data_IF_163531735577
#
_entry.id   IF_163531735577
#
_cell.length_a   1.000
_cell.length_b   1.000
_cell.length_c   1.000
_cell.angle_alpha   90.00
_cell.angle_beta   90.00
_cell.angle_gamma   90.00
#
_symmetry.space_group_name_H-M   'P 1'
#
loop_
_entity.id
_entity.type
_entity.pdbx_description
1 polymer ?
#
# COMPACT_ATOMS: atom_id res chain seq x y z
N UNK A 1 11.63 18.72 59.02
CA UNK A 1 12.27 17.34 58.23
C UNK A 1 10.85 16.16 58.24
N UNK A 2 10.27 16.41 59.46
CA UNK A 2 9.24 15.46 59.87
C UNK A 2 8.11 14.99 58.49
N UNK A 3 7.72 15.72 57.92
CA UNK A 3 6.89 16.18 56.71
C UNK A 3 6.96 15.62 55.13
N UNK A 4 8.39 15.85 55.29
CA UNK A 4 9.01 15.13 53.99
C UNK A 4 9.22 13.36 54.01
N UNK A 5 9.43 13.03 55.36
CA UNK A 5 9.37 11.53 55.25
C UNK A 5 7.68 10.46 55.17
N UNK A 6 6.50 12.06 55.38
CA UNK A 6 5.37 10.93 55.69
C UNK A 6 4.49 11.12 54.61
N UNK A 7 5.28 12.07 53.30
CA UNK A 7 4.95 12.00 52.02
C UNK A 7 5.45 11.02 51.66
N UNK A 8 7.35 10.47 51.45
CA UNK A 8 7.33 9.58 50.92
C UNK A 8 7.44 8.18 50.97
N UNK A 9 6.62 7.96 52.43
CA UNK A 9 6.06 6.97 52.98
C UNK A 9 4.54 6.78 52.18
N UNK A 10 3.65 7.81 51.90
CA UNK A 10 2.41 7.60 51.30
C UNK A 10 2.37 7.32 50.04
N UNK A 11 3.39 7.75 49.05
CA UNK A 11 4.05 7.60 47.82
C UNK A 11 4.22 5.72 47.58
N UNK A 12 5.21 5.58 48.88
CA UNK A 12 5.24 3.98 48.86
C UNK A 12 4.59 3.20 48.98
N UNK A 13 3.59 3.30 49.96
CA UNK A 13 1.79 2.98 49.64
C UNK A 13 1.20 2.85 48.72
N UNK A 14 1.56 3.94 48.81
CA UNK A 14 0.29 4.27 47.08
C UNK A 14 1.02 3.24 45.55
N UNK A 15 2.43 3.28 45.43
CA UNK A 15 3.14 2.51 44.67
C UNK A 15 2.61 0.60 45.20
N UNK A 16 2.51 0.64 46.43
CA UNK A 16 2.38 -0.90 47.02
C UNK A 16 0.67 -1.24 46.74
N UNK A 17 -0.16 0.08 46.88
CA UNK A 17 -1.25 -0.61 46.81
C UNK A 17 -1.37 -0.49 45.06
N UNK A 18 -1.39 0.50 44.56
CA UNK A 18 -1.72 0.40 43.40
C UNK A 18 -0.15 -0.49 42.66
N UNK A 19 -0.78 -1.64 43.38
CA UNK A 19 0.56 -2.78 42.90
C UNK A 19 0.20 -3.28 41.60
N UNK A 20 0.56 -1.76 40.61
CA UNK A 20 0.07 -2.57 39.10
C UNK A 20 1.68 -3.40 39.35
N UNK A 21 0.69 -4.79 38.88
CA UNK A 21 1.49 -6.00 38.58
C UNK A 21 1.44 -5.39 37.06
N UNK A 22 2.92 -5.58 36.85
CA UNK A 22 2.98 -5.69 35.43
C UNK A 22 3.22 -6.79 35.29
N UNK A 23 2.01 -7.78 34.92
CA UNK A 23 1.95 -8.51 34.19
C UNK A 23 2.96 -8.54 32.73
N UNK A 24 3.66 -8.77 32.34
CA UNK A 24 4.55 -9.00 30.99
C UNK A 24 3.38 -9.74 30.57
N UNK A 25 1.94 -8.99 29.80
CA UNK A 25 1.45 -10.22 28.69
C UNK A 25 2.52 -9.74 27.39
N UNK A 26 2.95 -11.24 26.91
CA UNK A 26 4.17 -11.16 25.92
C UNK A 26 2.59 -11.70 25.03
N UNK A 27 2.18 -10.31 24.03
CA UNK A 27 1.70 -9.86 22.73
C UNK A 27 2.33 -11.31 22.29
N UNK A 28 1.48 -12.37 21.35
CA UNK A 28 1.59 -12.63 19.91
C UNK A 28 1.28 -11.88 18.81
N UNK A 29 2.32 -11.65 17.95
CA UNK A 29 1.29 -10.90 16.41
C UNK A 29 0.47 -12.00 15.95
N UNK A 30 -0.68 -11.77 15.75
CA UNK A 30 -1.86 -12.46 15.18
C UNK A 30 -2.06 -12.48 14.36
N UNK A 31 -2.08 -13.28 13.36
CA UNK A 31 -2.43 -13.10 12.28
C UNK A 31 -3.90 -13.62 11.78
N UNK A 32 -4.73 -12.37 11.46
CA UNK A 32 -5.85 -11.90 11.35
C UNK A 32 -7.36 -13.43 11.21
N UNK A 33 -8.07 -13.45 11.79
CA UNK A 33 -9.24 -14.70 12.15
C UNK A 33 -9.05 -16.28 11.56
N UNK A 34 -8.07 -16.53 10.53
CA UNK A 34 -7.65 -17.75 10.07
C UNK A 34 -7.22 -18.75 11.15
N UNK A 35 -6.83 -18.40 12.12
CA UNK A 35 -6.68 -19.28 13.70
C UNK A 35 -8.30 -19.53 14.25
N UNK A 36 -8.82 -18.86 13.83
CA UNK A 36 -10.69 -19.67 14.44
C UNK A 36 -10.97 -20.64 14.20
N UNK A 37 -10.90 -21.88 13.81
CA UNK A 37 -11.99 -22.88 14.17
C UNK A 37 -12.60 -22.08 14.72
N UNK A 38 -14.16 -22.43 13.91
CA UNK A 38 -15.87 -22.48 14.15
C UNK A 38 -15.82 -23.74 15.00
N UNK A 39 -15.13 -23.69 16.26
CA UNK A 39 -15.01 -24.55 18.00
C UNK A 39 -17.16 -24.30 17.78
N UNK A 40 -17.66 -24.62 17.15
CA UNK A 40 -19.11 -25.03 18.38
C UNK A 40 -18.97 -25.66 19.66
N UNK A 41 -18.99 -24.98 20.58
CA UNK A 41 -19.37 -25.64 22.16
C UNK A 41 -19.08 -27.13 22.52
N UNK A 42 -18.71 -27.59 23.37
CA UNK A 42 -17.54 -27.61 23.79
C UNK A 42 -16.68 -28.81 23.99
N UNK A 43 -15.34 -27.73 23.21
CA UNK A 43 -14.29 -29.58 22.94
C UNK A 43 -12.74 -29.36 23.89
N UNK A 44 -13.31 -28.69 24.79
CA UNK A 44 -12.33 -28.50 25.92
C UNK A 44 -12.99 -28.32 27.67
N UNK A 45 -13.02 -29.69 27.77
CA UNK A 45 -13.56 -30.31 29.01
C UNK A 45 -12.72 -30.16 30.35
N UNK A 46 -11.09 -29.62 30.15
CA UNK A 46 -10.36 -29.74 30.92
C UNK A 46 -8.95 -28.97 30.58
N UNK A 47 -9.08 -27.62 30.40
CA UNK A 47 -7.21 -27.26 30.64
C UNK A 47 -6.76 -27.26 31.90
N UNK A 48 -5.56 -28.41 31.97
CA UNK A 48 -4.93 -28.13 33.08
C UNK A 48 -4.03 -27.20 33.52
N UNK A 49 -3.96 -26.37 32.66
CA UNK A 49 -2.76 -25.13 32.38
C UNK A 49 -3.97 -23.68 32.51
N UNK A 50 -3.45 -22.84 33.98
CA UNK A 50 -4.25 -21.17 33.47
C UNK A 50 -3.70 -20.90 32.48
N UNK A 51 -5.41 -20.32 32.01
CA UNK A 51 -5.40 -19.57 30.71
C UNK A 51 -4.86 -18.23 31.20
N UNK A 52 -3.98 -17.93 29.85
CA UNK A 52 -3.71 -16.45 30.12
C UNK A 52 -4.44 -15.50 29.67
N UNK A 53 -5.37 -15.51 29.55
CA UNK A 53 -6.51 -14.62 28.98
C UNK A 53 -7.86 -15.62 28.74
N UNK A 54 -8.81 -14.87 28.94
CA UNK A 54 -10.03 -15.13 28.89
C UNK A 54 -10.98 -14.46 28.12
N UNK A 55 -11.89 -15.36 26.85
CA UNK A 55 -12.65 -14.19 26.48
C UNK A 55 -12.98 -13.48 26.87
N UNK A 56 -13.95 -13.56 28.16
CA UNK A 56 -14.43 -12.81 29.21
C UNK A 56 -13.71 -11.41 29.88
N UNK A 57 -12.44 -11.72 29.73
CA UNK A 57 -11.38 -11.02 30.23
C UNK A 57 -11.02 -9.94 29.39
N UNK A 58 -11.50 -8.58 29.85
CA UNK A 58 -10.96 -7.21 29.42
C UNK A 58 -9.22 -7.42 29.17
N UNK A 59 -8.21 -8.57 29.72
CA UNK A 59 -7.07 -8.05 29.65
C UNK A 59 -6.54 -7.93 28.43
N UNK A 60 -6.82 -7.93 27.23
CA UNK A 60 -5.82 -7.86 26.37
C UNK A 60 -6.93 -6.68 25.55
N UNK A 61 -7.91 -6.60 25.79
CA UNK A 61 -8.93 -5.14 25.19
C UNK A 61 -8.20 -3.90 25.52
N UNK A 62 -7.80 -3.38 26.99
CA UNK A 62 -6.71 -3.10 27.20
C UNK A 62 -5.63 -2.37 26.65
N UNK A 63 -5.16 -2.78 25.90
CA UNK A 63 -3.56 -3.42 24.81
C UNK A 63 -4.03 -2.91 23.34
N UNK A 64 -5.34 -3.00 23.17
CA UNK A 64 -5.71 -3.21 21.64
C UNK A 64 -5.44 -4.56 21.13
N UNK A 65 -5.45 -5.23 21.91
CA UNK A 65 -5.92 -6.76 21.33
C UNK A 65 -7.00 -7.76 21.95
N UNK A 66 -7.40 -8.85 21.13
CA UNK A 66 -8.06 -9.54 21.69
C UNK A 66 -7.62 -10.93 22.01
N UNK A 67 -8.81 -11.59 22.89
CA UNK A 67 -7.99 -12.69 23.23
C UNK A 67 -8.44 -13.69 22.39
N UNK A 68 -7.68 -14.55 21.93
CA UNK A 68 -7.93 -15.80 20.81
C UNK A 68 -7.34 -17.50 21.41
N UNK A 69 -7.89 -18.08 21.19
CA UNK A 69 -7.36 -19.55 21.34
C UNK A 69 -6.21 -19.74 20.61
N UNK A 70 -4.77 -20.13 20.32
CA UNK A 70 -4.15 -20.53 20.11
C UNK A 70 -4.28 -22.19 19.60
N UNK A 71 -4.74 -22.86 18.30
CA UNK A 71 -3.81 -24.27 18.12
C UNK A 71 -2.89 -24.42 18.53
N UNK A 72 -1.85 -23.65 18.16
CA UNK A 72 -0.36 -24.03 18.17
C UNK A 72 -0.08 -24.04 19.32
N UNK A 73 -0.11 -23.08 20.40
CA UNK A 73 0.00 -23.44 21.80
C UNK A 73 -1.01 -23.77 22.36
N UNK A 74 -2.41 -24.25 22.34
CA UNK A 74 -2.87 -24.79 23.23
C UNK A 74 -3.34 -24.15 24.19
N UNK A 75 -3.32 -22.76 24.00
CA UNK A 75 -3.74 -22.11 25.13
C UNK A 75 -4.28 -20.70 24.29
N UNK A 76 -5.17 -20.12 25.13
CA UNK A 76 -5.80 -18.59 25.16
C UNK A 76 -4.48 -17.73 25.30
N UNK A 77 -4.38 -16.88 24.26
CA UNK A 77 -3.24 -15.77 24.42
C UNK A 77 -4.33 -14.25 23.67
N UNK A 78 -3.44 -13.41 24.08
CA UNK A 78 -3.13 -12.04 23.80
C UNK A 78 -2.96 -11.90 22.56
N UNK A 79 -3.65 -11.42 21.60
CA UNK A 79 -3.71 -11.64 19.78
C UNK A 79 -3.86 -10.00 19.35
N UNK A 80 -2.90 -9.76 18.58
CA UNK A 80 -3.07 -7.69 18.22
C UNK A 80 -2.53 -8.48 16.29
N UNK A 81 -3.80 -7.86 16.17
CA UNK A 81 -4.02 -7.73 14.11
C UNK A 81 -2.44 -7.36 14.36
N UNK A 82 -2.21 -7.93 13.03
CA UNK A 82 -0.88 -7.59 11.85
C UNK A 82 -1.80 -7.03 10.72
N UNK A 83 -1.96 -5.56 10.51
CA UNK A 83 -2.67 -4.87 9.29
C UNK A 83 -1.66 -5.09 8.07
N UNK A 84 -0.07 -5.71 8.74
CA UNK A 84 0.44 -5.73 7.65
C UNK A 84 0.46 -7.18 7.15
N UNK A 85 -0.11 -7.86 7.55
CA UNK A 85 0.10 -9.41 7.32
C UNK A 85 -1.23 -9.66 6.48
N UNK A 86 -0.82 -10.43 5.66
CA UNK A 86 -1.93 -10.81 3.96
C UNK A 86 -2.74 -11.93 4.83
N UNK A 87 -4.00 -12.47 4.99
CA UNK A 87 -4.52 -13.66 5.04
C UNK A 87 -4.82 -14.01 3.99
N UNK A 88 -4.28 -15.71 3.98
CA UNK A 88 -4.48 -16.65 3.21
C UNK A 88 -6.16 -16.85 2.36
N UNK A 89 -5.86 -16.53 1.45
CA UNK A 89 -7.16 -16.36 0.99
C UNK A 89 -7.56 -17.87 -0.28
N UNK A 90 -8.84 -18.22 -0.54
CA UNK A 90 -8.69 -19.64 -1.75
C UNK A 90 -8.68 -18.55 -3.07
N UNK A 91 -8.46 -19.75 -3.88
CA UNK A 91 -8.33 -18.79 -5.21
C UNK A 91 -9.85 -18.24 -5.99
N UNK A 92 -10.15 -17.24 -6.77
CA UNK A 92 -11.01 -16.55 -7.35
C UNK A 92 -12.17 -17.68 -7.58
N UNK A 93 -13.48 -16.96 -6.84
CA UNK A 93 -14.55 -17.76 -7.19
C UNK A 93 -15.22 -19.18 -6.32
N UNK A 94 -14.08 -18.85 -5.14
CA UNK A 94 -14.38 -19.99 -3.78
C UNK A 94 -14.41 -18.95 -2.26
N UNK A 95 -15.58 -19.76 -1.76
CA UNK A 95 -15.34 -19.41 -0.09
C UNK A 95 -14.13 -19.67 0.39
N UNK A 96 -13.51 -18.39 1.67
CA UNK A 96 -12.65 -19.10 2.30
C UNK A 96 -13.01 -20.01 3.80
N UNK A 97 -13.37 -21.28 3.88
CA UNK A 97 -13.28 -21.22 5.59
C UNK A 97 -12.56 -21.23 6.25
N UNK A 98 -11.16 -20.63 6.16
CA UNK A 98 -9.91 -20.34 6.45
C UNK A 98 -9.51 -21.06 7.42
N UNK A 99 -9.97 -22.75 6.95
CA UNK A 99 -9.39 -23.94 8.03
C UNK A 99 -8.32 -24.29 6.89
N UNK A 100 -7.09 -24.73 7.51
CA UNK A 100 -5.94 -25.48 6.86
C UNK A 100 -6.62 -26.82 6.62
N UNK A 101 -6.13 -27.00 5.71
CA UNK A 101 -5.82 -28.55 4.93
C UNK A 101 -4.99 -29.22 4.40
N UNK A 102 -4.52 -30.34 4.29
CA UNK A 102 -3.26 -31.13 3.72
C UNK A 102 -3.74 -32.26 3.28
N UNK A 103 -3.46 -31.86 2.05
CA UNK A 103 -3.52 -33.14 0.80
C UNK A 103 -2.38 -34.40 1.20
N UNK A 104 -1.34 -34.12 1.69
CA UNK A 104 -0.02 -35.12 2.06
C UNK A 104 -0.21 -35.79 3.11
N UNK A 105 -1.01 -35.67 4.08
CA UNK A 105 -1.46 -36.32 4.90
C UNK A 105 -2.60 -36.38 6.00
N UNK A 106 -2.68 -37.73 6.41
CA UNK A 106 -4.21 -37.88 7.35
C UNK A 106 -4.48 -36.72 7.98
N UNK A 107 -4.37 -35.26 7.80
CA UNK A 107 -4.44 -34.02 8.56
C UNK A 107 -4.78 -33.15 7.79
N UNK A 108 -6.38 -33.04 8.46
CA UNK A 108 -7.57 -32.01 8.34
C UNK A 108 -8.21 -31.83 6.79
N UNK A 109 -9.47 -32.91 6.95
CA UNK A 109 -10.57 -33.49 6.40
C UNK A 109 -11.56 -31.80 6.15
N UNK A 110 -11.57 -31.64 4.82
CA UNK A 110 -12.35 -30.27 4.65
C UNK A 110 -13.73 -30.72 4.88
N UNK A 111 -14.96 -30.12 5.47
CA UNK A 111 -16.37 -30.20 5.34
C UNK A 111 -16.52 -30.44 4.17
N UNK A 112 -17.77 -31.58 4.12
CA UNK A 112 -18.19 -31.73 3.16
C UNK A 112 -19.37 -30.39 2.64
N UNK A 113 -18.73 -30.70 0.62
CA UNK A 113 -18.99 -29.46 0.04
C UNK A 113 -17.74 -28.48 -0.11
N UNK A 114 -16.39 -28.69 0.63
CA UNK A 114 -15.33 -28.04 0.37
C UNK A 114 -14.12 -28.88 0.16
N UNK A 115 -13.51 -28.47 -0.92
CA UNK A 115 -12.00 -28.84 -1.23
C UNK A 115 -11.09 -28.21 -0.68
N UNK A 116 -10.07 -29.43 -0.21
CA UNK A 116 -8.63 -28.99 -0.45
C UNK A 116 -8.07 -28.44 -1.12
N UNK A 117 -7.64 -26.68 -1.20
CA UNK A 117 -6.98 -25.95 -2.36
C UNK A 117 -6.04 -24.92 -2.26
N UNK A 118 -4.79 -24.85 -2.83
CA UNK A 118 -3.85 -24.09 -2.27
C UNK A 118 -4.68 -22.50 -2.20
N UNK A 119 -3.78 -21.75 -1.07
CA UNK A 119 -4.46 -20.34 -1.29
C UNK A 119 -3.75 -19.56 -2.22
N UNK A 120 -4.55 -18.36 -2.53
CA UNK A 120 -4.24 -17.58 -3.91
C UNK A 120 -2.83 -17.20 -3.42
N UNK A 121 -2.67 -16.40 -2.55
CA UNK A 121 -1.26 -15.74 -2.00
C UNK A 121 -0.63 -16.23 -1.06
N UNK A 122 -1.04 -17.73 -1.08
CA UNK A 122 0.13 -18.16 -0.37
C UNK A 122 0.34 -19.79 -1.01
N UNK A 123 1.06 -20.49 -1.50
CA UNK A 123 1.30 -21.51 -2.86
C UNK A 123 1.33 -22.11 -1.78
N UNK A 124 2.03 -22.28 -0.17
CA UNK A 124 2.48 -23.24 0.57
C UNK A 124 1.33 -23.75 1.35
N UNK A 125 0.30 -23.01 1.44
CA UNK A 125 -0.89 -22.71 2.69
C UNK A 125 -2.13 -23.52 1.84
N UNK A 126 -2.77 -24.55 2.02
CA UNK A 126 -3.53 -25.42 1.99
C UNK A 126 -4.85 -25.14 2.86
N UNK A 127 -5.90 -24.65 1.81
CA UNK A 127 -7.22 -24.21 2.39
C UNK A 127 -8.41 -24.80 2.42
N UNK A 128 -9.60 -24.87 2.85
CA UNK A 128 -10.68 -25.42 2.60
C UNK A 128 -11.34 -24.49 1.90
N UNK A 129 -11.95 -24.77 1.04
CA UNK A 129 -12.79 -23.63 -0.14
C UNK A 129 -13.70 -24.25 -0.84
N UNK A 130 -14.50 -23.67 -1.08
CA UNK A 130 -15.98 -24.22 -1.59
C UNK A 130 -16.35 -23.31 -2.74
N UNK A 131 -16.42 -23.36 -3.89
CA UNK A 131 -16.89 -22.99 -4.77
C UNK A 131 -18.00 -21.98 -5.13
N UNK A 132 -18.27 -21.07 -5.34
CA UNK A 132 -19.21 -19.83 -5.09
C UNK A 132 -19.01 -18.76 -5.87
N UNK A 133 -20.12 -19.09 -7.30
CA UNK A 133 -19.52 -18.10 -8.47
C UNK A 133 -20.24 -17.22 -8.62
N UNK A 134 -21.42 -16.69 -7.39
CA UNK A 134 -21.80 -15.50 -7.08
C UNK A 134 -20.81 -14.63 -6.33
N UNK A 135 -19.83 -14.85 -6.05
CA UNK A 135 -18.59 -14.17 -5.37
C UNK A 135 -18.53 -12.79 -6.33
N UNK A 136 -18.35 -11.70 -5.33
CA UNK A 136 -18.27 -10.50 -6.21
C UNK A 136 -16.62 -9.46 -5.60
N UNK A 137 -15.90 -9.46 -6.58
CA UNK A 137 -14.50 -9.20 -6.00
C UNK A 137 -14.65 -7.62 -6.11
N UNK A 138 -13.94 -7.12 -5.50
CA UNK A 138 -14.01 -5.45 -5.23
C UNK A 138 -12.61 -4.89 -6.06
N UNK A 139 -12.78 -4.50 -7.11
CA UNK A 139 -11.77 -3.82 -7.92
C UNK A 139 -11.08 -2.60 -7.90
N UNK A 140 -10.05 -2.05 -7.76
CA UNK A 140 -8.80 -2.80 -8.12
C UNK A 140 -8.31 -3.48 -6.56
N UNK A 141 -8.99 -3.43 -4.94
CA UNK A 141 -8.59 -3.81 -4.35
C UNK A 141 -8.05 -5.18 -4.10
N UNK A 142 -8.95 -6.04 -4.45
CA UNK A 142 -8.67 -7.32 -5.07
C UNK A 142 -7.76 -7.87 -6.16
N UNK A 143 -6.84 -7.44 -7.30
CA UNK A 143 -5.94 -7.23 -8.19
C UNK A 143 -4.77 -6.78 -7.32
N UNK A 144 -4.80 -5.65 -6.26
CA UNK A 144 -3.70 -4.89 -5.92
C UNK A 144 -3.47 -5.64 -4.41
N UNK A 145 -4.01 -6.59 -4.08
CA UNK A 145 -3.90 -7.44 -3.51
C UNK A 145 -3.41 -8.94 -3.88
N UNK A 146 -4.01 -9.62 -4.89
CA UNK A 146 -3.06 -10.38 -5.70
C UNK A 146 -1.78 -9.90 -6.21
N UNK A 147 -2.21 -9.15 -6.11
CA UNK A 147 -0.52 -9.20 -6.71
C UNK A 147 0.83 -8.30 -5.77
N UNK A 148 0.60 -8.44 -4.30
CA UNK A 148 1.43 -8.26 -3.47
C UNK A 148 1.71 -6.67 -3.50
N UNK A 149 1.08 -5.62 -4.33
CA UNK A 149 1.16 -4.00 -4.06
C UNK A 149 0.87 -4.03 -2.70
N UNK A 150 -0.67 -4.29 -2.22
CA UNK A 150 -0.99 -4.14 -0.97
C UNK A 150 -1.39 -5.36 -0.41
N UNK A 151 -0.48 -5.17 1.36
CA UNK A 151 -0.19 -4.19 1.88
C UNK A 151 1.46 -3.70 1.92
N UNK A 152 1.95 -4.49 1.20
CA UNK A 152 3.17 -4.88 1.23
C UNK A 152 4.43 -3.40 0.36
N UNK A 153 3.26 -2.54 -0.68
CA UNK A 153 4.29 -1.58 -1.01
C UNK A 153 3.22 -0.27 -0.81
N UNK A 154 2.02 -0.38 -0.51
CA UNK A 154 1.17 0.62 -0.24
C UNK A 154 -0.05 -0.10 0.64
N UNK A 155 -0.40 0.73 2.15
CA UNK A 155 -1.18 0.19 2.58
C UNK A 155 -2.28 -0.13 1.96
N UNK A 156 -2.89 0.53 1.80
CA UNK A 156 -4.20 0.74 0.87
C UNK A 156 -4.27 0.58 -0.22
N UNK A 157 -5.75 0.30 -0.94
CA UNK A 157 -5.37 -0.26 -2.47
C UNK A 157 -6.14 0.98 -2.84
N UNK A 158 -6.40 1.31 -4.35
CA UNK A 158 -6.69 2.61 -4.78
C UNK A 158 -7.94 2.72 -4.53
N UNK A 159 -9.31 3.76 -4.49
CA UNK A 159 -10.73 3.70 -4.62
C UNK A 159 -11.27 3.12 -5.68
N UNK A 160 -10.47 3.23 -6.92
CA UNK A 160 -10.96 2.98 -8.30
C UNK A 160 -10.04 2.95 -9.05
N UNK A 161 -10.19 2.39 -10.28
CA UNK A 161 -9.40 1.81 -11.65
C UNK A 161 -9.12 3.22 -11.98
N UNK A 162 -8.15 3.27 -13.11
CA UNK A 162 -7.62 4.58 -13.66
C UNK A 162 -7.23 3.70 -15.54
N UNK A 163 -7.38 3.92 -16.47
CA UNK A 163 -6.67 3.40 -17.79
C UNK A 163 -5.51 4.03 -17.66
N UNK A 164 -4.55 3.67 -18.01
CA UNK A 164 -3.16 4.04 -18.66
C UNK A 164 -3.04 3.98 -20.08
N UNK A 165 -3.10 5.54 -20.73
CA UNK A 165 -3.12 5.48 -22.10
C UNK A 165 -1.39 5.76 -23.33
N UNK A 166 -1.20 4.87 -24.03
CA UNK A 166 -0.14 5.51 -24.41
C UNK A 166 -0.28 5.44 -26.24
N UNK A 167 -0.77 6.66 -26.91
CA UNK A 167 -1.13 6.59 -28.04
C UNK A 167 -2.82 6.01 -28.44
N UNK A 168 -2.32 5.11 -28.68
CA UNK A 168 -3.29 3.80 -28.95
C UNK A 168 -3.55 2.60 -28.21
N UNK A 169 -2.77 2.56 -27.35
CA UNK A 169 -2.10 1.05 -26.60
C UNK A 169 -3.52 1.93 -25.20
N UNK A 170 -4.00 0.69 -24.23
CA UNK A 170 -4.44 1.40 -23.22
C UNK A 170 -3.84 -0.26 -22.45
N UNK A 171 -3.53 0.26 -21.27
CA UNK A 171 -2.23 -0.52 -20.42
C UNK A 171 -3.81 -1.00 -19.07
N UNK A 172 -3.96 -1.80 -19.24
CA UNK A 172 -4.49 -2.43 -17.88
C UNK A 172 -4.09 -3.06 -16.61
N UNK A 173 -4.72 -3.16 -15.58
CA UNK A 173 -4.36 -3.44 -14.50
C UNK A 173 -3.51 -4.68 -14.28
N UNK A 174 -2.00 -4.61 -14.03
CA UNK A 174 -1.30 -6.42 -13.79
C UNK A 174 -1.33 -7.03 -15.94
N UNK A 175 -1.55 -6.36 -16.92
CA UNK A 175 -0.98 -6.30 -18.05
C UNK A 175 0.27 -6.68 -18.02
N UNK A 176 0.70 -7.60 -18.71
CA UNK A 176 2.37 -8.13 -19.09
C UNK A 176 2.61 -7.88 -20.70
N UNK A 177 3.45 -6.50 -20.74
CA UNK A 177 4.07 -5.90 -22.06
C UNK A 177 5.43 -6.23 -21.62
N UNK A 178 5.90 -6.87 -23.23
CA UNK A 178 7.10 -7.37 -23.44
C UNK A 178 8.41 -6.10 -23.96
N UNK A 179 8.96 -6.42 -23.15
CA UNK A 179 10.42 -5.19 -23.87
C UNK A 179 10.33 -4.33 -25.21
N UNK A 180 10.29 -5.12 -26.31
CA UNK A 180 10.44 -5.15 -27.57
C UNK A 180 8.81 -3.81 -27.66
N UNK A 181 7.93 -3.81 -26.76
CA UNK A 181 6.30 -3.18 -26.97
C UNK A 181 6.95 -1.79 -26.30
N UNK A 182 8.02 -1.39 -25.54
CA UNK A 182 8.09 -0.55 -24.53
C UNK A 182 8.60 0.73 -25.76
N UNK A 183 9.50 0.47 -27.26
CA UNK A 183 9.36 1.02 -27.91
C UNK A 183 8.11 1.88 -28.47
N UNK A 184 6.84 1.56 -27.96
CA UNK A 184 5.43 1.85 -28.48
C UNK A 184 4.97 2.93 -27.37
N UNK A 185 6.04 2.92 -25.96
CA UNK A 185 5.92 3.66 -24.98
C UNK A 185 6.39 4.81 -25.46
N UNK A 186 5.47 6.18 -25.20
CA UNK A 186 5.95 6.93 -25.75
C UNK A 186 7.50 7.95 -24.87
N UNK A 187 7.90 8.66 -25.49
CA UNK A 187 9.06 9.57 -24.60
C UNK A 187 8.41 10.81 -24.05
N UNK A 188 6.75 10.40 -24.13
CA UNK A 188 6.08 11.68 -22.66
C UNK A 188 5.42 10.88 -21.79
N UNK A 189 4.69 11.64 -21.29
CA UNK A 189 3.63 11.21 -19.74
C UNK A 189 2.46 10.45 -20.59
N UNK A 190 1.88 9.45 -19.64
CA UNK A 190 0.85 8.68 -20.35
C UNK A 190 -0.73 9.81 -20.47
N UNK A 191 -1.36 9.16 -21.16
CA UNK A 191 -3.11 10.15 -20.59
C UNK A 191 -3.77 9.26 -19.99
N UNK A 192 -4.19 9.87 -18.78
CA UNK A 192 -5.01 8.80 -18.07
C UNK A 192 -6.64 9.36 -18.19
N UNK A 193 -7.43 8.19 -18.04
CA UNK A 193 -8.82 8.30 -18.58
C UNK A 193 -9.44 7.00 -17.61
N UNK A 194 -10.57 6.91 -17.96
CA UNK A 194 -11.63 5.84 -17.09
C UNK A 194 -12.04 6.32 -15.59
N UNK A 195 -11.47 7.76 -14.77
CA UNK A 195 -12.35 7.90 -13.97
C UNK A 195 -12.49 9.64 -13.92
N UNK A 196 -13.37 9.96 -13.31
CA UNK A 196 -13.61 11.50 -13.29
C UNK A 196 -13.78 12.00 -12.06
N UNK A 197 -12.31 13.18 -12.35
CA UNK A 197 -11.41 14.08 -10.96
C UNK A 197 -12.46 14.80 -10.72
N UNK A 198 -12.35 15.70 -9.48
CA UNK A 198 -13.33 16.48 -9.14
C UNK A 198 -12.38 17.74 -9.45
N UNK A 199 -12.81 19.24 -10.23
CA UNK A 199 -12.04 20.09 -10.18
C UNK A 199 -11.48 21.02 -9.37
N UNK A 200 -12.06 20.61 -7.85
CA UNK A 200 -12.43 21.85 -6.83
C UNK A 200 -11.40 21.14 -5.92
N UNK A 201 -10.75 19.68 -6.33
CA UNK A 201 -9.77 19.16 -5.28
C UNK A 201 -8.33 19.52 -6.13
N UNK A 202 -7.16 18.76 -5.68
CA UNK A 202 -5.57 19.11 -5.56
C UNK A 202 -5.77 17.22 -5.80
N UNK A 203 -4.18 17.18 -6.44
CA UNK A 203 -3.90 16.08 -6.61
C UNK A 203 -2.56 15.66 -6.40
N UNK A 204 -1.91 14.60 -6.59
CA UNK A 204 -0.26 14.23 -7.14
C UNK A 204 -0.38 12.71 -7.48
N UNK A 205 0.41 12.74 -8.41
CA UNK A 205 0.34 11.75 -9.74
C UNK A 205 1.72 11.29 -9.07
N UNK A 206 2.25 10.04 -8.96
CA UNK A 206 3.38 9.52 -8.92
C UNK A 206 3.20 8.21 -10.14
N UNK A 207 4.60 7.91 -10.99
CA UNK A 207 4.69 6.76 -11.33
C UNK A 207 5.94 6.02 -10.69
N UNK A 208 6.08 4.83 -10.10
CA UNK A 208 7.04 4.62 -9.64
C UNK A 208 7.47 2.83 -10.53
N UNK A 209 8.75 2.50 -10.13
CA UNK A 209 8.90 1.08 -10.73
C UNK A 209 9.99 0.61 -10.33
N UNK A 210 9.84 -1.04 -9.87
CA UNK A 210 10.31 -2.02 -8.86
C UNK A 210 10.56 -3.13 -9.94
N UNK A 211 12.47 -3.51 -10.15
CA UNK A 211 13.63 -4.18 -10.21
C UNK A 211 13.32 -5.63 -10.25
N UNK A 212 11.74 -6.12 -9.97
CA UNK A 212 11.05 -7.16 -9.66
C UNK A 212 9.49 -7.41 -9.90
N UNK A 213 8.79 -8.66 -10.22
CA UNK A 213 7.90 -9.05 -9.59
C UNK A 213 7.45 -9.51 -8.43
N UNK A 214 6.49 -8.43 -7.59
CA UNK A 214 6.51 -8.28 -6.12
C UNK A 214 5.47 -10.12 -5.77
N UNK A 215 6.07 -10.36 -4.96
CA UNK A 215 5.75 -11.81 -4.50
C UNK A 215 5.73 -11.44 -3.00
N UNK A 216 5.49 -13.16 -2.46
CA UNK A 216 5.52 -13.12 -0.76
C UNK A 216 6.90 -12.99 0.17
N UNK A 217 7.76 -13.02 -0.61
CA UNK A 217 9.43 -13.01 -0.43
C UNK A 217 9.95 -11.26 -0.73
N UNK A 218 9.24 -10.69 -1.66
CA UNK A 218 9.69 -9.05 -2.07
C UNK A 218 9.91 -8.46 -0.90
N UNK A 219 10.82 -7.80 -0.07
CA UNK A 219 10.60 -7.02 1.07
C UNK A 219 10.32 -5.76 0.79
N UNK A 220 10.07 -5.79 1.75
CA UNK A 220 9.33 -3.88 2.19
C UNK A 220 10.13 -2.86 1.54
N UNK A 221 11.09 -2.91 2.00
CA UNK A 221 13.16 -2.58 1.86
C UNK A 221 13.41 -2.39 0.79
N UNK A 222 12.89 -2.65 -0.88
CA UNK A 222 13.10 -2.62 -1.91
C UNK A 222 13.24 -1.22 -2.17
N UNK A 223 14.23 -0.96 -2.87
CA UNK A 223 14.00 0.79 -3.74
C UNK A 223 13.44 0.63 -4.94
N UNK A 224 12.39 1.55 -5.07
CA UNK A 224 11.71 1.60 -6.37
C UNK A 224 12.51 3.29 -7.07
N UNK A 225 12.46 3.08 -8.49
CA UNK A 225 12.81 4.26 -9.50
C UNK A 225 11.27 5.06 -9.55
N UNK A 226 11.60 6.25 -9.33
CA UNK A 226 10.42 7.39 -9.52
C UNK A 226 10.52 7.49 -11.36
N UNK A 227 9.21 7.57 -11.65
CA UNK A 227 9.66 7.68 -13.72
C UNK A 227 8.31 9.02 -13.61
N UNK A 228 7.65 9.44 -12.81
CA UNK A 228 7.11 10.65 -13.00
C UNK A 228 6.41 10.99 -11.56
N UNK A 229 6.68 11.70 -11.51
CA UNK A 229 6.19 12.91 -10.00
C UNK A 229 5.63 14.06 -10.09
N UNK A 230 4.43 14.13 -10.11
CA UNK A 230 3.82 16.07 -10.19
C UNK A 230 2.94 15.68 -9.60
N UNK A 231 2.68 17.31 -8.14
CA UNK A 231 1.98 17.76 -7.26
C UNK A 231 1.56 18.91 -7.78
N UNK A 232 0.30 18.57 -6.72
CA UNK A 232 -0.68 19.95 -6.68
C UNK A 232 -1.35 20.10 -8.13
N UNK A 233 -1.68 19.25 -8.78
CA UNK A 233 -2.61 19.12 -9.59
C UNK A 233 -4.23 19.19 -10.24
N UNK A 234 -4.66 20.31 -9.96
CA UNK A 234 -6.05 20.52 -10.55
C UNK A 234 -6.38 19.96 -12.26
N UNK A 235 -7.74 19.17 -11.94
CA UNK A 235 -8.21 18.43 -13.07
C UNK A 235 -8.78 19.37 -14.05
N UNK A 236 -8.47 19.30 -15.04
CA UNK A 236 -9.56 20.44 -15.98
C UNK A 236 -10.50 19.75 -16.93
N UNK A 237 -12.00 20.55 -16.82
CA UNK A 237 -13.17 18.88 -17.32
C UNK A 237 -12.96 18.01 -16.77
N UNK A 238 -12.75 18.09 -15.54
CA UNK A 238 -12.77 16.52 -14.87
C UNK A 238 -11.68 15.20 -15.22
N UNK A 239 -10.33 15.98 -16.12
CA UNK A 239 -9.51 14.79 -16.05
C UNK A 239 -7.97 15.77 -15.37
N UNK A 240 -7.41 14.19 -15.41
CA UNK A 240 -5.88 14.78 -15.31
C UNK A 240 -4.85 14.94 -16.60
N UNK A 241 -4.45 16.23 -16.52
CA UNK A 241 -3.17 16.52 -17.58
C UNK A 241 -1.93 15.89 -17.04
N UNK A 242 -0.91 15.43 -17.25
CA UNK A 242 0.39 15.22 -16.87
C UNK A 242 0.98 16.38 -17.88
N UNK A 243 2.26 16.92 -17.37
CA UNK A 243 3.01 18.02 -17.83
C UNK A 243 4.08 17.04 -18.73
N UNK A 244 3.85 17.32 -19.98
CA UNK A 244 5.04 17.03 -21.09
C UNK A 244 5.55 18.00 -21.33
N UNK A 245 7.55 17.94 -21.60
CA UNK A 245 8.24 18.86 -21.29
C UNK A 245 8.40 19.45 -22.71
N UNK A 246 7.69 19.11 -23.38
CA UNK A 246 7.96 19.35 -25.19
C UNK A 246 6.26 20.08 -25.85
N UNK A 247 5.40 19.85 -24.93
CA UNK A 247 4.44 20.38 -25.06
C UNK A 247 4.19 22.04 -24.58
N UNK A 248 5.22 22.96 -23.82
CA UNK A 248 5.04 23.76 -23.07
C UNK A 248 5.75 24.91 -24.33
N UNK A 249 7.01 23.99 -24.84
CA UNK A 249 7.44 24.98 -26.64
C UNK A 249 6.42 24.74 -27.38
N UNK A 250 5.48 23.26 -27.85
CA UNK A 250 5.30 23.40 -29.11
C UNK A 250 3.75 24.36 -28.87
N UNK A 251 2.87 24.28 -27.86
CA UNK A 251 1.51 25.18 -27.54
C UNK A 251 1.97 26.25 -27.84
N UNK A 252 3.05 26.62 -27.57
CA UNK A 252 3.19 28.46 -28.43
C UNK A 252 2.97 28.64 -29.78
N UNK A 253 3.40 27.44 -30.43
CA UNK A 253 2.91 27.84 -31.91
C UNK A 253 1.90 27.08 -33.16
N UNK A 254 1.19 26.28 -31.99
CA UNK A 254 -0.18 25.48 -32.97
C UNK A 254 -1.71 26.48 -32.13
N UNK A 255 -1.54 27.73 -32.32
CA UNK A 255 -2.69 28.41 -31.94
C UNK A 255 -4.25 28.64 -32.44
N UNK A 256 -5.19 27.16 -32.34
CA UNK A 256 -6.72 27.26 -32.24
C UNK A 256 -7.51 27.28 -31.43
N UNK A 257 -7.03 27.64 -30.73
CA UNK A 257 -8.01 27.18 -28.88
C UNK A 257 -7.86 27.92 -27.86
N UNK A 258 -7.84 29.32 -28.12
CA UNK A 258 -7.31 30.22 -26.50
C UNK A 258 -8.55 30.08 -25.43
N UNK A 259 -9.57 30.03 -25.00
CA UNK A 259 -9.99 29.31 -23.84
C UNK A 259 -9.04 28.40 -23.28
N UNK A 260 -9.22 27.23 -23.60
CA UNK A 260 -9.12 26.13 -23.31
C UNK A 260 -7.62 26.31 -22.67
N UNK A 261 -7.08 26.52 -23.56
CA UNK A 261 -5.06 27.18 -23.66
C UNK A 261 -4.97 28.29 -22.01
N UNK A 262 -5.37 28.92 -21.91
CA UNK A 262 -5.15 29.78 -20.71
C UNK A 262 -5.59 28.81 -19.44
N UNK A 263 -6.61 27.93 -19.65
CA UNK A 263 -6.91 27.27 -18.41
C UNK A 263 -6.08 25.88 -17.91
N UNK A 264 -5.17 25.57 -19.12
CA UNK A 264 -4.81 24.46 -19.53
C UNK A 264 -2.71 25.31 -18.79
N UNK A 265 -2.94 26.28 -19.14
CA UNK A 265 -1.25 26.96 -19.01
C UNK A 265 -1.98 27.30 -16.98
N UNK A 266 -2.82 27.45 -16.52
CA UNK A 266 -2.73 27.99 -15.42
C UNK A 266 -2.52 26.35 -14.80
N UNK A 267 -3.25 25.58 -14.81
CA UNK A 267 -3.61 23.97 -14.15
C UNK A 267 -1.71 23.57 -14.18
N UNK A 268 -0.62 24.73 -15.56
CA UNK A 268 0.36 23.26 -15.39
C UNK A 268 1.12 24.81 -14.65
N UNK A 269 1.16 25.92 -14.48
CA UNK A 269 1.23 27.21 -13.07
C UNK A 269 1.53 26.46 -11.99
N UNK A 270 0.63 26.11 -11.51
CA UNK A 270 0.09 25.58 -10.18
C UNK A 270 1.02 24.04 -9.64
N UNK A 271 1.57 23.35 -10.84
CA UNK A 271 2.28 22.60 -10.28
C UNK A 271 3.69 22.23 -10.78
N UNK A 272 4.30 23.32 -11.50
CA UNK A 272 5.40 23.50 -11.71
C UNK A 272 6.58 23.47 -10.54
N UNK A 273 5.89 23.25 -8.97
CA UNK A 273 7.23 23.44 -8.39
C UNK A 273 7.73 22.12 -7.55
N UNK A 274 6.82 21.34 -7.99
CA UNK A 274 7.27 19.86 -7.93
C UNK A 274 7.32 18.69 -8.38
N UNK A 275 7.97 18.61 -9.75
CA UNK A 275 7.96 17.51 -10.97
C UNK A 275 9.14 16.98 -10.97
N UNK A 276 8.98 15.31 -11.22
CA UNK A 276 9.97 14.96 -11.61
C UNK A 276 9.53 14.69 -13.28
N UNK A 277 10.09 15.06 -14.35
CA UNK A 277 9.35 14.67 -15.94
C UNK A 277 9.23 13.42 -15.82
N UNK A 278 8.74 13.30 -16.60
CA UNK A 278 8.12 11.69 -17.31
C UNK A 278 9.72 11.24 -17.65
N UNK A 279 9.67 10.14 -17.43
CA UNK A 279 11.14 9.00 -18.10
C UNK A 279 9.84 8.05 -18.28
N UNK A 280 11.01 7.41 -19.47
CA UNK A 280 10.14 5.73 -20.57
C UNK A 280 11.31 5.47 -19.69
N UNK A 281 10.91 4.14 -18.91
CA UNK A 281 11.48 2.68 -18.40
C UNK A 281 12.07 2.18 -19.97
N UNK A 282 13.05 1.88 -19.42
CA UNK A 282 14.23 1.28 -20.59
C UNK A 282 15.10 0.40 -20.06
N UNK A 283 16.60 0.80 -19.56
CA UNK A 283 17.71 -0.18 -19.86
C UNK A 283 17.22 -0.84 -18.53
N UNK A 284 17.51 -0.20 -17.61
CA UNK A 284 17.51 -0.75 -16.24
C UNK A 284 16.28 -2.29 -16.16
N UNK A 285 15.62 -2.20 -17.34
CA UNK A 285 15.08 -3.48 -17.64
C UNK A 285 15.64 -4.70 -18.47
N UNK A 286 16.22 -5.55 -17.55
CA UNK A 286 17.15 -6.56 -17.61
C UNK A 286 16.13 -7.63 -18.02
N UNK A 287 17.08 -9.02 -19.25
CA UNK A 287 16.64 -9.90 -20.31
C UNK A 287 16.59 -10.94 -18.78
N UNK A 288 14.96 -11.48 -19.32
CA UNK A 288 14.39 -12.44 -18.33
C UNK A 288 13.94 -11.65 -16.42
N UNK A 289 13.94 -10.61 -16.41
CA UNK A 289 13.48 -10.31 -15.26
C UNK A 289 11.97 -9.35 -15.52
N UNK A 290 11.04 -9.83 -14.55
CA UNK A 290 9.68 -8.93 -14.87
C UNK A 290 9.85 -7.39 -13.84
N UNK A 291 9.55 -6.36 -14.50
CA UNK A 291 9.77 -4.68 -13.77
C UNK A 291 8.11 -4.37 -13.54
N UNK A 292 7.85 -4.12 -12.50
CA UNK A 292 6.77 -3.68 -12.33
C UNK A 292 6.53 -2.04 -12.39
N UNK A 293 5.43 -1.64 -12.93
CA UNK A 293 5.14 -0.08 -13.10
C UNK A 293 3.97 -0.19 -12.15
N UNK A 294 3.79 0.84 -11.31
CA UNK A 294 2.82 1.54 -10.56
C UNK A 294 2.38 2.87 -10.44
N UNK A 295 1.25 2.94 -10.82
CA UNK A 295 0.70 4.19 -11.35
C UNK A 295 -0.17 4.60 -10.07
N UNK A 296 -0.46 6.57 -9.47
CA UNK A 296 -1.31 5.89 -8.19
C UNK A 296 -1.34 7.36 -8.09
N UNK A 297 -2.55 7.91 -8.26
CA UNK A 297 -2.94 9.69 -7.51
C UNK A 297 -3.74 9.36 -6.41
N UNK A 298 -2.68 10.46 -5.65
CA UNK A 298 -3.54 10.59 -4.05
C UNK A 298 -4.56 11.95 -4.04
N UNK A 299 -5.71 12.20 -3.34
CA UNK A 299 -5.97 13.49 -3.36
C UNK A 299 -4.97 14.22 -2.52
N UNK A 300 -4.64 15.20 -2.02
CA UNK A 300 -3.88 16.45 -1.61
C UNK A 300 -5.24 16.38 -0.33
N UNK A 301 -4.42 16.87 0.73
CA UNK A 301 -5.39 17.39 2.17
C UNK A 301 -5.06 18.74 2.13
N UNK A 302 -4.26 19.12 2.27
CA UNK A 302 -3.09 20.68 1.95
C UNK A 302 -1.58 20.50 0.25
N UNK A 303 -1.79 21.94 0.35
CA UNK A 303 -0.38 21.96 -1.18
C UNK A 303 0.75 21.51 -0.74
N UNK A 304 1.50 21.06 -1.06
CA UNK A 304 3.18 21.00 -0.76
C UNK A 304 3.59 22.15 -0.35
N UNK A 305 4.45 22.74 0.68
CA UNK A 305 5.33 23.91 0.96
C UNK A 305 6.69 23.87 0.28
N UNK A 306 7.10 25.54 0.17
CA UNK A 306 8.18 25.31 -0.76
C UNK A 306 9.79 24.45 0.02
N UNK A 307 9.48 24.43 1.04
CA UNK A 307 10.69 23.69 1.54
C UNK A 307 10.31 21.90 1.29
N UNK A 308 9.40 21.47 1.19
CA UNK A 308 8.70 20.25 0.93
C UNK A 308 9.62 20.29 -0.77
N UNK A 309 9.09 21.13 -1.38
CA UNK A 309 9.18 21.52 -2.60
C UNK A 309 10.43 21.29 -3.10
N UNK A 310 11.45 21.61 -2.62
CA UNK A 310 12.98 21.75 -3.29
C UNK A 310 13.86 20.19 -3.40
N UNK A 311 12.77 19.57 -2.10
CA UNK A 311 13.24 17.74 -2.43
C UNK A 311 13.65 17.54 -3.47
N UNK A 312 12.76 17.80 -4.73
CA UNK A 312 12.68 16.75 -5.75
C UNK A 312 13.31 17.36 -6.80
N UNK A 313 14.02 18.53 -6.88
CA UNK A 313 14.39 19.83 -7.76
C UNK A 313 16.34 19.14 -8.04
N UNK A 314 16.15 18.28 -9.36
CA UNK A 314 17.65 18.12 -9.76
C UNK A 314 18.21 20.05 -10.01
N UNK A 315 19.31 20.52 -9.71
CA UNK A 315 19.98 21.77 -9.64
C UNK A 315 20.75 21.69 -10.85
N UNK A 316 20.15 21.96 -11.98
CA UNK A 316 20.93 22.56 -13.23
C UNK A 316 21.19 23.81 -13.58
N UNK A 317 22.19 24.17 -12.52
CA UNK A 317 22.69 25.98 -12.82
C UNK A 317 24.11 25.79 -11.89
N UNK A 318 24.90 26.17 -13.41
CA UNK A 318 26.51 26.73 -12.56
C UNK A 318 26.35 27.89 -11.76
N UNK A 319 25.37 27.99 -10.69
CA UNK A 319 25.54 29.23 -9.86
C UNK A 319 26.06 28.73 -8.37
N UNK A 320 26.70 28.75 -8.16
CA UNK A 320 27.99 29.01 -6.99
C UNK A 320 27.33 29.97 -6.29
N UNK A 321 26.85 29.77 -4.66
CA UNK A 321 26.28 30.63 -3.74
C UNK A 321 24.95 30.75 -3.49
N UNK A 322 24.52 30.10 -2.35
CA UNK A 322 23.54 30.39 -1.59
C UNK A 322 22.65 29.04 -1.16
N UNK A 323 22.14 29.16 -0.05
CA UNK A 323 21.78 27.99 0.57
C UNK A 323 22.39 26.66 0.81
N UNK A 324 22.93 26.03 1.75
CA UNK A 324 23.17 25.13 2.82
C UNK A 324 21.86 24.98 3.38
N UNK A 325 21.53 24.11 2.72
CA UNK A 325 20.36 22.75 3.41
C UNK A 325 20.13 21.96 2.10
N UNK A 326 20.49 20.72 3.30
CA UNK A 326 20.94 19.51 2.03
C UNK A 326 19.36 18.79 1.46
N UNK A 327 19.87 19.51 0.18
CA UNK A 327 18.39 18.90 -1.11
C UNK A 327 18.65 17.08 -1.02
N UNK A 328 17.71 16.65 -0.97
CA UNK A 328 17.39 15.13 -0.85
C UNK A 328 16.80 14.71 -2.29
N UNK A 329 17.74 14.57 -3.39
CA UNK A 329 17.33 14.34 -4.59
C UNK A 329 16.39 12.78 -4.59
N UNK A 330 15.88 12.74 -5.38
CA UNK A 330 15.04 11.05 -5.36
C UNK A 330 15.66 9.94 -6.00
N UNK A 331 16.83 10.68 -6.94
CA UNK A 331 17.46 10.02 -7.94
C UNK A 331 18.81 9.79 -6.91
N UNK A 332 19.47 10.49 -6.10
CA UNK A 332 20.53 10.53 -5.63
C UNK A 332 20.68 9.48 -4.02
N UNK A 333 19.18 8.83 -3.91
CA UNK A 333 18.70 8.35 -2.42
C UNK A 333 17.86 7.24 -3.14
N UNK A 334 17.53 6.68 -3.08
CA UNK A 334 16.68 4.82 -3.07
C UNK A 334 15.73 5.53 -2.38
N UNK A 335 14.39 5.28 -2.96
CA UNK A 335 13.17 5.95 -3.06
C UNK A 335 12.59 4.78 -2.43
N UNK A 336 11.67 5.17 -1.39
CA UNK A 336 10.60 3.86 -0.69
C UNK A 336 9.41 4.79 -0.62
N UNK A 337 8.21 3.22 -1.29
CA UNK A 337 6.97 4.27 -1.14
C UNK A 337 6.10 4.52 0.04
N UNK A 338 6.40 3.34 1.19
CA UNK A 338 6.14 3.38 2.30
C UNK A 338 6.44 4.64 2.76
N UNK A 339 7.54 4.88 3.10
CA UNK A 339 8.37 5.89 3.75
C UNK A 339 7.95 7.27 3.29
N UNK A 340 7.63 7.62 2.01
CA UNK A 340 7.34 8.36 1.27
C UNK A 340 5.74 8.52 1.34
N UNK A 341 4.89 7.29 2.19
CA UNK A 341 3.74 7.92 1.95
C UNK A 341 3.38 8.15 4.01
N UNK A 342 4.29 8.10 4.52
CA UNK A 342 4.58 8.02 6.31
C UNK A 342 4.52 9.71 6.22
N UNK A 343 5.85 9.91 5.64
CA UNK A 343 6.75 11.35 5.66
C UNK A 343 5.41 12.30 5.55
N UNK A 344 4.72 11.99 4.17
CA UNK A 344 3.82 12.72 3.73
C UNK A 344 2.37 12.48 4.18
N UNK A 345 2.25 12.23 5.03
CA UNK A 345 0.59 11.73 5.82
C UNK A 345 -0.26 12.92 6.04
N UNK A 346 0.68 13.78 6.35
CA UNK A 346 -0.59 15.28 6.68
C UNK A 346 -0.59 16.10 5.64
N UNK A 347 -0.15 15.73 4.41
CA UNK A 347 -0.06 16.21 2.84
C UNK A 347 -0.78 15.33 1.91
N UNK A 348 -1.13 14.04 2.35
CA UNK A 348 -1.41 13.20 1.37
C UNK A 348 -2.68 12.66 2.34
N UNK A 349 -3.83 12.16 1.34
CA UNK A 349 -4.71 10.89 1.52
C UNK A 349 -3.95 10.36 1.59
N UNK A 350 -4.14 9.00 2.74
CA UNK A 350 -3.28 7.19 2.66
C UNK A 350 -3.50 6.06 1.78
N UNK A 351 -4.93 6.94 1.09
CA UNK A 351 -5.64 5.92 0.27
C UNK A 351 -5.68 6.45 -0.70
N UNK A 352 -5.25 5.95 -1.92
CA UNK A 352 -5.38 6.28 -2.75
C UNK A 352 -6.69 6.40 -4.15
N UNK A 353 -6.62 7.78 -4.36
CA UNK A 353 -8.35 7.82 -5.33
C UNK A 353 -8.32 6.82 -6.46
N UNK A 354 -7.12 6.68 -6.63
CA UNK A 354 -7.01 5.78 -8.07
C UNK A 354 -5.66 5.67 -8.75
N UNK A 355 -5.88 4.36 -9.31
CA UNK A 355 -4.33 3.44 -9.44
C UNK A 355 -4.59 2.48 -10.34
N UNK A 356 -3.09 2.18 -11.26
CA UNK A 356 -3.21 1.06 -11.89
C UNK A 356 -1.42 0.32 -12.30
N UNK A 357 -1.76 -0.76 -12.82
CA UNK A 357 0.03 -1.22 -12.75
C UNK A 357 0.40 -1.77 -13.68
N UNK A 358 1.56 -2.06 -14.18
CA UNK A 358 1.52 -2.82 -15.21
C UNK A 358 3.37 -3.90 -15.21
N UNK A 359 3.26 -4.61 -15.55
CA UNK A 359 4.31 -5.63 -15.75
C UNK A 359 5.27 -5.74 -17.21
N UNK A 360 6.08 -5.42 -17.03
CA UNK A 360 7.29 -5.55 -18.56
C UNK A 360 8.26 -6.09 -18.54
N UNK A 361 8.39 -7.39 -18.98
CA UNK A 361 9.23 -8.45 -19.27
C UNK A 361 9.92 -8.10 -20.04
N UNK A 362 11.41 -8.22 -19.69
CA UNK A 362 12.47 -8.13 -21.03
C UNK A 362 13.18 -8.68 -21.17
#
# INVERSE_FOLDING_TARGET
MSYFFLLLNILFLINKLYGIKNGNINYQICSKEWQNPILTVPTLSSPSVPLKCYPDNIICEKYGGECQFSLKNFEYICCKDNDNERIPLCPRYYDTLHTLCNKKSNGGNCPKSYDCMKARNYPNIELCCRKNDNLFYIEPETTFNDHYIVPDIIPYAPKYSINIIFNKNVLTEGQLIYKEQINDLLDRPPQLSGYVFSDNLQYTVIIIGFPFRFNKNTSIDNPSTVYLFESDIKSFNNQIVLQDSNEIENTKQNLYIKKNLKEIENSFKFSKFCTIPYKKPGDEIKSKEIYTMLLLVFKQKKSFSILQQNVFVKKNSKDKNLFKNEIILPNEKLFYMKKFLKEYGDILDPIPVVGNFYGIKG
#
